data_IF_656838642208
#
_entry.id   IF_656838642208
#
_cell.length_a   1.000
_cell.length_b   1.000
_cell.length_c   1.000
_cell.angle_alpha   90.00
_cell.angle_beta   90.00
_cell.angle_gamma   90.00
#
_symmetry.space_group_name_H-M   'P 1'
#
loop_
_entity.id
_entity.type
_entity.pdbx_description
1 polymer ?
#
# COMPACT_ATOMS: atom_id res chain seq x y z
N UNK A 1 20.73 -20.91 8.39
CA UNK A 1 19.50 -21.16 7.74
C UNK A 1 17.93 -20.85 9.06
N UNK A 2 17.91 -21.41 10.07
CA UNK A 2 17.26 -20.57 11.20
C UNK A 2 17.49 -18.81 11.35
N UNK A 3 18.10 -18.49 10.88
CA UNK A 3 18.30 -17.00 11.13
C UNK A 3 17.53 -16.50 10.39
N UNK A 4 17.96 -16.49 8.87
CA UNK A 4 16.78 -16.14 7.74
C UNK A 4 15.19 -16.62 8.06
N UNK A 5 14.58 -17.38 8.47
CA UNK A 5 13.61 -17.81 8.86
C UNK A 5 13.12 -17.27 9.97
N UNK A 6 13.68 -17.13 11.05
CA UNK A 6 13.58 -15.88 11.97
C UNK A 6 13.45 -14.41 12.00
N UNK A 7 14.50 -13.95 10.67
CA UNK A 7 14.34 -12.72 10.49
C UNK A 7 12.63 -12.79 9.60
N UNK A 8 12.60 -13.32 8.87
CA UNK A 8 10.87 -13.38 8.19
C UNK A 8 9.93 -13.16 9.06
N UNK A 9 9.98 -14.12 9.60
CA UNK A 9 9.28 -13.94 11.22
C UNK A 9 8.89 -12.81 11.81
N UNK A 10 10.03 -12.08 12.17
CA UNK A 10 9.95 -10.81 12.54
C UNK A 10 9.38 -9.88 12.13
N UNK A 11 10.00 -10.04 10.85
CA UNK A 11 9.58 -9.16 9.63
C UNK A 11 7.78 -8.60 9.88
N UNK A 12 7.03 -10.40 9.45
CA UNK A 12 5.75 -10.60 9.71
C UNK A 12 5.58 -9.96 10.83
N UNK A 13 5.32 -10.29 12.20
CA UNK A 13 4.80 -9.81 13.65
C UNK A 13 5.02 -8.30 13.55
N UNK A 14 6.36 -7.54 12.83
CA UNK A 14 6.65 -5.91 13.24
C UNK A 14 5.43 -5.81 12.75
N UNK A 15 5.41 -5.77 10.97
CA UNK A 15 4.46 -5.65 10.16
C UNK A 15 2.94 -5.93 10.19
N UNK A 16 2.33 -6.62 10.82
CA UNK A 16 1.20 -7.22 11.47
C UNK A 16 1.03 -6.22 12.71
N UNK A 17 1.69 -6.15 13.48
CA UNK A 17 1.72 -5.06 14.67
C UNK A 17 1.90 -3.74 14.35
N UNK A 18 1.96 -3.04 13.76
CA UNK A 18 2.42 -1.91 13.33
C UNK A 18 0.86 -1.35 12.00
N UNK A 19 0.30 -2.41 11.35
CA UNK A 19 -0.86 -2.56 10.74
C UNK A 19 -2.07 -2.39 11.87
N UNK A 20 -2.47 -3.25 12.44
CA UNK A 20 -2.98 -3.46 13.77
C UNK A 20 -3.11 -2.21 14.33
N UNK A 21 -2.16 -1.46 14.72
CA UNK A 21 -2.10 -0.30 15.25
C UNK A 21 -2.61 0.91 14.81
N UNK A 22 -2.36 0.74 13.21
CA UNK A 22 -3.08 1.83 12.33
C UNK A 22 -4.69 1.36 12.14
N UNK A 23 -4.88 0.47 12.03
CA UNK A 23 -6.47 -0.34 11.77
C UNK A 23 -6.99 0.29 13.14
N UNK A 24 -6.43 -0.41 14.60
CA UNK A 24 -7.08 0.18 15.94
C UNK A 24 -7.34 1.81 15.67
N UNK A 25 -6.67 2.21 15.37
CA UNK A 25 -7.12 3.90 15.47
C UNK A 25 -7.91 4.35 15.03
N UNK A 26 -8.34 4.10 13.88
CA UNK A 26 -9.30 4.40 12.86
C UNK A 26 -11.12 4.25 13.90
N UNK A 27 -11.54 4.95 13.98
CA UNK A 27 -13.20 5.68 14.27
C UNK A 27 -13.75 4.74 13.24
N UNK A 28 -13.81 3.89 12.95
CA UNK A 28 -14.84 3.56 11.95
C UNK A 28 -15.36 1.74 12.33
N UNK A 29 -16.44 1.32 11.12
CA UNK A 29 -17.06 -0.03 11.13
C UNK A 29 -15.26 -0.74 10.80
N UNK A 30 -16.52 -2.24 10.77
CA UNK A 30 -14.83 -3.40 10.91
C UNK A 30 -14.36 -3.45 9.72
N UNK A 31 -14.92 -2.64 8.24
CA UNK A 31 -14.39 -2.67 6.18
C UNK A 31 -13.36 -1.70 6.76
N UNK A 32 -13.66 -0.16 7.44
CA UNK A 32 -12.89 1.11 7.99
C UNK A 32 -11.75 0.23 8.36
N UNK A 33 -11.79 -0.44 9.17
CA UNK A 33 -10.41 -0.59 9.95
C UNK A 33 -9.42 -1.87 9.45
N UNK A 34 -10.22 -2.58 8.44
CA UNK A 34 -9.82 -3.83 7.73
C UNK A 34 -8.63 -2.77 6.26
N UNK A 35 -9.45 -2.09 5.88
CA UNK A 35 -9.11 -1.00 4.80
C UNK A 35 -7.53 -0.42 5.77
N UNK A 36 -7.54 0.00 6.47
CA UNK A 36 -6.67 0.94 7.02
C UNK A 36 -5.37 -0.64 7.14
N UNK A 37 -5.96 -1.41 7.67
CA UNK A 37 -4.95 -2.03 8.04
C UNK A 37 -4.45 -3.10 6.81
N UNK A 38 -4.80 -2.65 5.96
CA UNK A 38 -4.31 -3.00 4.55
C UNK A 38 -3.61 -1.96 3.87
N UNK A 39 -4.22 -0.70 4.09
CA UNK A 39 -3.24 0.46 3.43
C UNK A 39 -1.84 0.64 4.17
N UNK A 40 -1.72 0.56 5.44
CA UNK A 40 -0.63 0.34 6.45
C UNK A 40 0.09 -0.53 5.71
N UNK A 41 -0.19 -1.81 5.79
CA UNK A 41 0.72 -3.06 5.41
C UNK A 41 1.15 -3.05 3.77
N UNK A 42 0.33 -2.08 2.68
CA UNK A 42 0.46 -2.19 1.31
C UNK A 42 1.73 -0.75 1.01
N UNK A 43 1.66 -0.06 2.34
CA UNK A 43 2.86 1.30 2.67
C UNK A 43 3.71 0.36 2.44
N UNK A 44 4.35 -0.46 3.24
CA UNK A 44 5.64 -1.27 3.52
C UNK A 44 6.06 -1.90 2.33
N UNK A 45 5.14 -2.68 1.55
CA UNK A 45 5.13 -3.51 0.07
C UNK A 45 5.77 -2.47 -0.84
N UNK A 46 5.49 -1.34 -0.83
CA UNK A 46 5.63 -0.39 -1.72
C UNK A 46 7.00 0.36 -1.75
N UNK A 47 7.37 0.61 -0.11
CA UNK A 47 8.71 1.26 0.23
C UNK A 47 9.44 -0.35 -0.14
N UNK A 48 9.48 -1.60 0.12
CA UNK A 48 10.24 -2.66 -0.32
C UNK A 48 10.47 -2.78 -2.04
N UNK A 49 9.53 -2.40 -2.61
CA UNK A 49 9.53 -2.47 -4.22
C UNK A 49 9.91 -1.25 -4.43
N UNK A 50 10.22 0.18 -4.25
CA UNK A 50 11.17 0.89 -4.43
C UNK A 50 12.42 0.98 -3.69
N UNK A 51 12.46 0.50 -3.00
CA UNK A 51 14.27 -0.01 -2.10
C UNK A 51 14.60 -0.91 -3.17
N UNK A 52 13.64 -1.93 -3.83
CA UNK A 52 14.26 -3.05 -4.84
C UNK A 52 14.89 -2.10 -5.94
N UNK A 53 13.95 -1.48 -6.32
CA UNK A 53 14.52 -0.73 -7.74
C UNK A 53 15.52 0.21 -7.44
N UNK A 54 15.57 0.70 -6.66
CA UNK A 54 16.56 1.69 -5.75
C UNK A 54 17.88 0.91 -6.04
N UNK A 55 18.16 -0.18 -5.63
CA UNK A 55 18.92 -0.92 -5.68
C UNK A 55 19.09 -1.74 -6.64
N UNK A 56 18.22 -2.08 -7.60
CA UNK A 56 18.63 -2.47 -8.96
C UNK A 56 18.68 -3.83 -8.56
N UNK A 57 17.76 -4.21 -7.48
CA UNK A 57 17.53 -5.33 -7.42
C UNK A 57 16.92 -6.58 -7.72
N UNK A 58 16.93 -7.73 -7.59
CA UNK A 58 15.89 -9.13 -8.20
C UNK A 58 15.39 -9.87 -7.27
N UNK A 59 15.17 -8.64 -5.95
CA UNK A 59 14.36 -9.98 -4.74
C UNK A 59 12.98 -9.61 -5.12
N UNK A 60 12.59 -9.12 -5.66
CA UNK A 60 10.96 -9.30 -6.46
C UNK A 60 10.66 -9.90 -7.36
N UNK A 61 9.81 -10.29 -8.19
CA UNK A 61 9.60 -11.21 -9.34
C UNK A 61 8.86 -10.41 -9.75
N UNK A 62 8.48 -10.23 -11.29
CA UNK A 62 7.53 -8.75 -11.85
C UNK A 62 6.59 -9.38 -11.49
N UNK A 63 5.45 -10.36 -11.26
CA UNK A 63 4.54 -10.66 -10.57
C UNK A 63 4.24 -9.92 -9.23
N UNK A 64 4.95 -9.90 -8.64
CA UNK A 64 4.74 -9.41 -7.14
C UNK A 64 5.09 -7.42 -7.42
N UNK A 65 6.19 -7.17 -8.71
CA UNK A 65 6.23 -5.95 -8.67
C UNK A 65 4.89 -5.08 -9.42
N UNK A 66 3.90 -6.03 -10.43
CA UNK A 66 2.53 -5.74 -10.70
C UNK A 66 1.54 -5.42 -9.98
N UNK A 67 1.52 -6.45 -8.80
CA UNK A 67 0.80 -6.64 -8.13
C UNK A 67 0.83 -5.49 -6.90
N UNK A 68 1.75 -5.16 -6.54
CA UNK A 68 1.99 -4.09 -5.75
C UNK A 68 1.98 -2.74 -6.35
N UNK A 69 2.36 -2.01 -7.28
CA UNK A 69 1.98 -1.15 -8.25
C UNK A 69 0.44 -1.02 -8.57
N UNK A 70 -0.30 -1.84 -8.69
CA UNK A 70 -2.04 -1.77 -9.56
C UNK A 70 -2.73 -1.74 -7.83
N UNK A 71 -2.39 -2.51 -6.62
CA UNK A 71 -3.16 -2.77 -5.55
C UNK A 71 -3.27 -1.41 -4.54
N UNK A 72 -1.95 -0.66 -4.58
CA UNK A 72 -1.75 1.01 -4.18
C UNK A 72 -2.61 1.71 -4.76
N UNK A 73 -2.85 2.27 -5.93
CA UNK A 73 -4.01 3.33 -6.23
C UNK A 73 -5.07 2.74 -6.28
N UNK A 74 -5.36 1.53 -6.02
CA UNK A 74 -6.66 0.60 -6.24
C UNK A 74 -7.29 0.64 -4.53
N UNK A 75 -6.12 0.38 -3.77
CA UNK A 75 -6.22 0.75 -2.09
C UNK A 75 -6.80 2.50 -1.94
N UNK A 76 -6.19 3.23 -2.02
CA UNK A 76 -6.25 4.52 -2.02
C UNK A 76 -7.21 5.24 -2.22
N UNK A 77 -8.03 4.49 -3.53
CA UNK A 77 -9.27 4.84 -3.75
C UNK A 77 -10.20 3.92 -2.97
N UNK A 78 -10.21 2.90 -2.81
CA UNK A 78 -10.87 2.27 -1.82
C UNK A 78 -10.89 2.86 -0.48
N UNK A 79 -10.00 3.47 0.19
CA UNK A 79 -9.71 4.21 0.95
C UNK A 79 -10.88 5.73 1.05
N UNK A 80 -10.74 6.08 0.12
CA UNK A 80 -11.51 7.72 0.68
C UNK A 80 -12.95 7.34 -0.22
N UNK A 81 -13.27 6.39 -0.82
CA UNK A 81 -14.54 6.02 -1.61
C UNK A 81 -15.50 5.72 -0.88
N UNK A 82 -14.74 4.64 0.36
CA UNK A 82 -16.08 4.29 1.09
C UNK A 82 -16.17 4.66 2.10
N UNK A 83 -15.85 5.54 2.66
CA UNK A 83 -16.18 6.46 4.13
C UNK A 83 -17.42 7.12 3.17
N UNK A 84 -17.30 7.90 2.00
CA UNK A 84 -18.11 9.05 1.50
C UNK A 84 -19.31 8.03 0.72
N UNK A 85 -19.26 6.87 0.44
CA UNK A 85 -20.10 6.15 -0.09
C UNK A 85 -21.39 6.00 1.31
N UNK A 86 -20.77 5.88 2.59
CA UNK A 86 -21.35 5.21 3.54
C UNK A 86 -21.61 6.23 4.35
N UNK A 87 -21.00 7.19 4.56
CA UNK A 87 -21.42 8.53 4.97
C UNK A 87 -22.27 9.73 4.45
N UNK A 88 -22.85 9.14 3.02
CA UNK A 88 -23.41 10.26 2.13
C UNK A 88 -24.27 11.44 2.38
N UNK A 89 -25.23 11.32 4.10
CA UNK A 89 -25.68 11.91 4.36
C UNK A 89 -24.57 13.59 5.04
N UNK A 90 -23.54 13.25 4.79
CA UNK A 90 -22.65 14.00 5.36
C UNK A 90 -21.85 15.16 4.74
N UNK A 91 -21.98 16.44 5.18
CA UNK A 91 -21.35 17.09 4.36
C UNK A 91 -19.92 17.19 4.48
N UNK A 92 -18.92 16.41 3.21
CA UNK A 92 -17.47 15.94 3.48
C UNK A 92 -17.29 17.24 2.17
N UNK A 93 -16.65 18.21 2.84
CA UNK A 93 -16.37 19.45 2.62
C UNK A 93 -14.77 19.27 2.46
N UNK A 94 -14.21 18.54 3.07
CA UNK A 94 -12.41 18.30 3.32
C UNK A 94 -12.19 17.40 3.24
N UNK A 95 -12.66 16.21 2.50
CA UNK A 95 -11.94 15.25 2.05
C UNK A 95 -11.26 14.93 0.36
N UNK A 96 -11.33 15.89 -0.12
CA UNK A 96 -11.23 16.12 -1.59
C UNK A 96 -9.51 16.33 -1.71
N UNK A 97 -9.32 17.00 -0.69
CA UNK A 97 -7.64 17.28 -1.22
C UNK A 97 -6.98 16.47 -0.27
N UNK A 98 -6.89 15.50 0.58
CA UNK A 98 -6.04 14.76 1.08
C UNK A 98 -6.19 13.54 -0.02
N UNK A 99 -7.13 13.38 -0.39
CA UNK A 99 -7.44 12.35 -1.68
C UNK A 99 -6.92 12.74 -2.89
N UNK A 100 -6.72 13.53 -3.24
CA UNK A 100 -5.81 14.14 -4.46
C UNK A 100 -4.20 13.87 -3.91
N UNK A 101 -3.99 14.22 -2.81
CA UNK A 101 -2.41 14.75 -2.44
C UNK A 101 -2.24 12.76 -2.19
N UNK A 102 -2.50 11.90 -2.03
CA UNK A 102 -2.28 10.68 -1.79
C UNK A 102 -2.61 9.91 -2.82
N UNK A 103 -3.73 10.01 -3.54
CA UNK A 103 -4.19 9.64 -5.35
C UNK A 103 -2.78 9.50 -6.01
N UNK A 104 -2.62 11.54 -6.14
CA UNK A 104 -1.27 11.58 -6.63
C UNK A 104 0.00 11.01 -6.65
N UNK A 105 -0.04 10.79 -4.79
CA UNK A 105 1.17 9.97 -4.33
C UNK A 105 1.32 8.46 -5.24
N UNK A 106 0.13 7.85 -4.60
CA UNK A 106 -0.06 6.75 -5.53
C UNK A 106 0.48 6.53 -6.89
N UNK A 107 0.06 7.34 -7.50
CA UNK A 107 0.16 7.52 -9.09
C UNK A 107 1.74 7.58 -9.38
N UNK A 108 2.24 8.40 -8.71
CA UNK A 108 3.69 8.85 -8.91
C UNK A 108 4.33 6.98 -8.89
N UNK A 109 4.19 6.18 -7.58
CA UNK A 109 4.85 5.31 -7.11
C UNK A 109 4.17 3.87 -8.07
N UNK A 110 2.62 4.47 -8.86
CA UNK A 110 2.65 2.74 -9.68
C UNK A 110 3.31 2.72 -10.90
N UNK A 111 3.76 4.68 -11.54
CA UNK A 111 4.25 5.01 -12.84
C UNK A 111 5.74 4.41 -12.37
N UNK A 112 6.42 4.55 -11.69
CA UNK A 112 7.89 4.43 -11.71
C UNK A 112 7.98 2.94 -11.34
N UNK A 113 6.94 1.85 -10.43
CA UNK A 113 6.95 0.68 -10.27
C UNK A 113 6.60 -0.13 -11.81
N UNK A 114 5.61 0.19 -12.43
CA UNK A 114 5.48 -0.02 -13.49
C UNK A 114 6.53 0.10 -14.92
N UNK A 115 7.16 0.98 -14.57
CA UNK A 115 8.17 1.12 -15.48
C UNK A 115 9.52 0.48 -15.86
N UNK A 116 9.56 0.42 -14.32
CA UNK A 116 10.69 -0.49 -14.24
C UNK A 116 10.34 -2.00 -14.34
N UNK A 117 9.23 -2.57 -14.54
CA UNK A 117 8.34 -3.82 -14.69
C UNK A 117 8.64 -3.89 -16.59
N UNK A 118 8.08 -2.71 -17.25
CA UNK A 118 8.64 -2.76 -18.43
C UNK A 118 9.87 -2.80 -19.16
N UNK A 119 10.96 -2.17 -18.10
CA UNK A 119 12.52 -2.34 -19.15
C UNK A 119 12.62 -3.56 -18.94
N UNK A 120 12.65 -4.95 -17.78
CA UNK A 120 12.92 -5.22 -17.57
C UNK A 120 12.74 -6.48 -19.01
N UNK A 121 11.31 -6.35 -19.65
CA UNK A 121 11.10 -6.94 -20.66
C UNK A 121 11.79 -6.99 -21.93
N UNK A 122 12.56 -5.54 -22.50
CA UNK A 122 13.05 -5.19 -23.37
C UNK A 122 14.64 -5.87 -23.28
N UNK A 123 14.87 -6.52 -22.29
CA UNK A 123 16.18 -6.97 -22.32
C UNK A 123 15.93 -8.39 -21.90
#
# INVERSE_FOLDING_TARGET
MQSRKFAALLIFFILFSLSSMAAYSVYGDFVEKTIAFLTSLMVFFVLVALFDIYRQGHNLTMKEKKVIAISFPLLTIIEYVYPVLKYSEQKHSDYVYPFLMDFTISLLVFTIIWSNVKNVRSQ
#
